data_IF_435661501776
#
_entry.id   IF_435661501776
#
_cell.length_a   1.000
_cell.length_b   1.000
_cell.length_c   1.000
_cell.angle_alpha   90.00
_cell.angle_beta   90.00
_cell.angle_gamma   90.00
#
_symmetry.space_group_name_H-M   'P 1'
#
loop_
_entity.id
_entity.type
_entity.pdbx_description
1 polymer ?
#
# COMPACT_ATOMS: atom_id res chain seq x y z
N UNK A 1 17.23 -56.98 9.57
CA UNK A 1 18.04 -55.38 9.58
C UNK A 1 18.28 -55.18 8.29
N UNK A 2 16.93 -54.01 8.11
CA UNK A 2 16.45 -53.46 6.79
C UNK A 2 17.37 -52.00 6.56
N UNK A 3 18.56 -52.34 6.19
CA UNK A 3 19.55 -50.93 5.48
C UNK A 3 19.05 -49.97 4.04
N UNK A 4 17.85 -50.11 3.47
CA UNK A 4 17.85 -49.79 2.58
C UNK A 4 17.27 -47.71 1.89
N UNK A 5 17.41 -46.92 2.90
CA UNK A 5 17.14 -45.99 1.87
C UNK A 5 17.63 -44.36 2.05
N UNK A 6 18.96 -45.18 2.69
CA UNK A 6 20.26 -44.09 2.58
C UNK A 6 21.03 -44.21 1.31
N UNK A 7 20.93 -44.81 0.07
CA UNK A 7 21.31 -44.49 -1.41
C UNK A 7 20.16 -43.64 -2.48
N UNK A 8 19.59 -44.14 -1.95
CA UNK A 8 18.16 -43.24 -3.03
C UNK A 8 18.38 -41.72 -2.78
N UNK A 9 19.04 -41.44 -1.49
CA UNK A 9 18.54 -39.99 -1.46
C UNK A 9 20.00 -39.28 -1.82
N UNK A 10 21.32 -40.37 -2.04
CA UNK A 10 22.73 -39.44 -2.47
C UNK A 10 22.67 -39.37 -3.51
N UNK A 11 21.66 -40.25 -4.58
CA UNK A 11 21.40 -40.77 -6.74
C UNK A 11 20.89 -39.24 -6.57
N UNK A 12 20.03 -38.83 -5.75
CA UNK A 12 18.79 -37.92 -6.67
C UNK A 12 19.98 -36.67 -6.00
N UNK A 13 20.89 -36.24 -4.80
CA UNK A 13 21.96 -35.25 -4.78
C UNK A 13 22.67 -35.16 -6.17
N UNK A 14 23.28 -36.45 -6.02
CA UNK A 14 24.56 -35.85 -7.31
C UNK A 14 23.92 -36.18 -8.61
N UNK A 15 22.44 -36.18 -8.71
CA UNK A 15 22.01 -36.00 -10.71
C UNK A 15 21.29 -34.20 -10.60
N UNK A 16 21.25 -33.55 -9.16
CA UNK A 16 21.27 -31.94 -9.21
C UNK A 16 22.56 -31.26 -9.30
N UNK A 17 23.57 -31.86 -9.20
CA UNK A 17 24.79 -31.61 -9.45
C UNK A 17 25.61 -31.42 -10.69
N UNK A 18 24.99 -32.10 -11.60
CA UNK A 18 25.35 -32.66 -12.59
C UNK A 18 24.84 -31.71 -13.94
N UNK A 19 23.99 -30.88 -13.45
CA UNK A 19 22.96 -30.29 -14.71
C UNK A 19 23.43 -28.73 -14.45
N UNK A 20 24.21 -28.23 -13.46
CA UNK A 20 24.55 -26.80 -13.67
C UNK A 20 25.62 -26.25 -15.17
N UNK A 21 25.89 -27.45 -15.63
CA UNK A 21 27.25 -26.75 -16.75
C UNK A 21 26.30 -26.33 -18.03
N UNK A 22 25.12 -26.76 -17.82
CA UNK A 22 24.74 -25.52 -19.09
C UNK A 22 23.60 -24.93 -18.93
N UNK A 23 23.50 -23.36 -18.97
CA UNK A 23 22.44 -22.94 -18.85
C UNK A 23 21.27 -22.43 -19.38
N UNK A 24 19.94 -23.11 -19.47
CA UNK A 24 19.41 -21.38 -18.98
C UNK A 24 18.20 -21.74 -18.37
N UNK A 25 18.50 -20.76 -17.41
CA UNK A 25 17.54 -19.87 -16.31
C UNK A 25 15.58 -20.50 -16.21
N UNK A 26 15.50 -20.46 -17.94
CA UNK A 26 14.14 -20.48 -17.47
C UNK A 26 13.79 -21.93 -17.26
N UNK A 27 14.21 -22.83 -17.91
CA UNK A 27 14.29 -24.34 -17.73
C UNK A 27 13.89 -25.09 -16.39
N UNK A 28 15.11 -24.31 -15.07
CA UNK A 28 14.97 -24.81 -13.82
C UNK A 28 13.87 -24.33 -13.45
N UNK A 29 12.77 -22.89 -13.43
CA UNK A 29 12.21 -22.57 -12.57
C UNK A 29 11.46 -24.10 -12.58
N UNK A 30 10.31 -24.10 -13.71
CA UNK A 30 8.75 -24.95 -13.32
C UNK A 30 9.55 -26.47 -12.59
N UNK A 31 10.99 -26.99 -12.40
CA UNK A 31 11.43 -28.14 -11.98
C UNK A 31 10.99 -28.03 -10.70
N UNK A 32 12.18 -26.98 -10.12
CA UNK A 32 12.30 -26.58 -8.90
C UNK A 32 11.21 -26.41 -8.03
N UNK A 33 9.74 -25.72 -9.30
CA UNK A 33 8.69 -25.65 -8.05
C UNK A 33 8.14 -26.74 -7.99
N UNK A 34 8.04 -27.57 -8.72
CA UNK A 34 7.25 -28.78 -8.79
C UNK A 34 7.61 -29.85 -7.85
N UNK A 35 9.37 -29.56 -7.51
CA UNK A 35 9.81 -30.43 -6.51
C UNK A 35 9.52 -29.78 -4.56
N UNK A 36 9.70 -28.42 -5.23
CA UNK A 36 8.76 -27.98 -4.08
C UNK A 36 7.62 -27.97 -3.36
N UNK A 37 6.79 -27.77 -4.59
CA UNK A 37 5.44 -28.45 -4.24
C UNK A 37 5.04 -29.72 -3.52
N UNK A 38 6.03 -31.04 -4.19
CA UNK A 38 5.62 -31.87 -3.68
C UNK A 38 5.79 -32.41 -1.81
N UNK A 39 7.12 -31.62 -1.97
CA UNK A 39 7.66 -31.67 -0.58
C UNK A 39 6.60 -30.49 -0.03
N UNK A 40 5.80 -30.14 -0.39
CA UNK A 40 5.03 -29.26 0.69
C UNK A 40 5.43 -28.10 1.03
N UNK A 41 6.84 -27.68 0.31
CA UNK A 41 7.10 -26.65 1.05
C UNK A 41 6.52 -24.95 0.21
N UNK A 42 5.97 -25.31 -0.78
CA UNK A 42 5.57 -24.31 -1.16
C UNK A 42 3.73 -24.91 -1.74
N UNK A 43 2.89 -23.98 -1.42
CA UNK A 43 1.52 -24.25 -2.11
C UNK A 43 1.26 -24.47 -3.52
N UNK A 44 0.58 -24.48 -3.97
CA UNK A 44 0.28 -24.46 -5.67
C UNK A 44 -0.96 -23.56 -4.99
N UNK A 45 -0.74 -22.13 -5.45
CA UNK A 45 -1.34 -21.32 -5.77
C UNK A 45 -1.55 -21.20 -7.50
N UNK A 46 -2.41 -21.73 -7.73
CA UNK A 46 -3.32 -21.35 -9.31
C UNK A 46 -2.49 -20.56 -10.15
N UNK A 47 -1.98 -20.29 -10.99
CA UNK A 47 -1.90 -18.90 -11.89
C UNK A 47 -3.56 -18.09 -12.39
N UNK A 48 -4.38 -18.35 -11.28
CA UNK A 48 -5.16 -17.26 -11.02
C UNK A 48 -4.85 -15.92 -10.99
N UNK A 49 -3.73 -14.97 -11.75
CA UNK A 49 -3.31 -13.59 -11.74
C UNK A 49 -4.87 -12.68 -11.57
N UNK A 50 -5.38 -12.92 -10.69
CA UNK A 50 -6.81 -11.52 -10.21
C UNK A 50 -5.96 -11.27 -9.42
N UNK A 51 -5.70 -9.89 -10.41
CA UNK A 51 -4.91 -8.59 -9.64
C UNK A 51 -5.85 -8.36 -8.52
N UNK A 52 -5.52 -8.98 -7.42
CA UNK A 52 -6.19 -8.33 -5.97
C UNK A 52 -5.52 -7.08 -5.16
N UNK A 53 -5.30 -6.06 -5.91
CA UNK A 53 -5.04 -4.93 -5.78
C UNK A 53 -6.61 -4.33 -6.30
N UNK A 54 -6.62 -3.62 -5.14
CA UNK A 54 -8.16 -3.08 -4.93
C UNK A 54 -7.34 -1.02 -5.72
N UNK A 55 -8.66 -0.79 -6.73
CA UNK A 55 -7.74 0.61 -7.18
C UNK A 55 -9.45 1.25 -7.10
N UNK A 56 -8.52 3.06 -6.98
CA UNK A 56 -9.65 3.52 -7.40
C UNK A 56 -10.26 4.08 -8.41
N UNK A 57 -11.96 4.07 -8.34
CA UNK A 57 -12.48 4.99 -9.41
C UNK A 57 -12.25 6.37 -9.97
N UNK A 58 -12.82 6.53 -11.29
CA UNK A 58 -12.42 7.97 -11.94
C UNK A 58 -13.46 8.84 -11.37
N UNK A 59 -13.36 10.15 -10.76
CA UNK A 59 -14.29 10.99 -10.11
C UNK A 59 -13.70 11.40 -9.06
N UNK A 60 -14.30 12.58 -8.88
CA UNK A 60 -13.95 13.47 -7.87
C UNK A 60 -13.39 14.32 -7.71
N UNK A 61 -12.80 15.13 -7.19
CA UNK A 61 -12.60 16.50 -7.07
C UNK A 61 -11.47 17.14 -5.57
N UNK A 62 -10.29 17.22 -5.80
CA UNK A 62 -9.57 17.94 -4.83
C UNK A 62 -9.40 19.35 -5.03
N UNK A 63 -9.94 20.46 -4.16
CA UNK A 63 -9.88 22.03 -4.00
C UNK A 63 -9.39 22.18 -2.47
N UNK A 64 -8.04 22.57 -2.71
CA UNK A 64 -7.63 22.81 -1.31
C UNK A 64 -8.56 24.45 -1.04
N UNK A 65 -8.56 24.18 0.79
CA UNK A 65 -9.00 25.48 1.23
C UNK A 65 -8.15 26.69 1.32
N UNK A 66 -8.63 28.11 1.31
CA UNK A 66 -8.06 29.01 1.02
C UNK A 66 -6.73 29.43 2.48
N UNK A 67 -7.34 28.91 3.66
CA UNK A 67 -6.38 28.39 4.55
C UNK A 67 -5.11 27.56 4.84
N UNK A 68 -4.93 26.92 3.44
CA UNK A 68 -3.80 25.82 3.30
C UNK A 68 -2.92 26.31 2.78
N UNK A 69 -1.75 26.22 3.19
CA UNK A 69 -0.37 26.61 2.72
C UNK A 69 0.26 25.45 2.23
N UNK A 70 -0.44 24.74 1.07
CA UNK A 70 0.62 23.96 0.30
C UNK A 70 1.85 23.87 0.34
N UNK A 71 2.66 24.99 -0.04
CA UNK A 71 4.11 25.31 0.34
C UNK A 71 5.15 25.06 1.46
N UNK A 72 4.39 24.95 2.60
CA UNK A 72 4.91 24.96 4.12
C UNK A 72 5.86 23.84 3.91
N UNK A 73 5.51 22.53 3.72
CA UNK A 73 6.44 21.57 3.46
C UNK A 73 6.21 20.44 2.11
N UNK A 74 6.81 19.86 2.06
CA UNK A 74 6.98 18.55 0.80
C UNK A 74 5.71 17.56 1.04
N UNK A 75 4.75 17.76 2.45
CA UNK A 75 3.61 17.26 2.58
C UNK A 75 2.87 17.94 3.90
N UNK A 76 2.20 18.86 3.42
CA UNK A 76 1.40 19.45 4.19
C UNK A 76 0.11 18.69 4.58
N UNK A 77 -0.54 19.02 5.63
CA UNK A 77 -1.63 18.38 5.78
C UNK A 77 -3.04 19.40 6.34
N UNK A 78 -4.03 19.49 6.55
CA UNK A 78 -4.96 20.24 6.97
C UNK A 78 -6.44 20.39 7.10
N UNK A 79 -6.95 20.28 8.40
CA UNK A 79 -8.32 19.99 8.25
C UNK A 79 -9.15 21.08 8.61
N UNK A 80 -10.54 20.66 8.11
CA UNK A 80 -11.46 21.97 8.10
C UNK A 80 -12.65 21.40 7.95
N UNK A 81 -13.94 21.35 8.66
CA UNK A 81 -15.19 20.95 9.17
C UNK A 81 -15.12 19.42 8.89
N UNK A 82 -15.63 18.80 8.18
CA UNK A 82 -15.91 17.17 7.98
C UNK A 82 -14.24 16.93 6.84
N UNK A 83 -13.68 17.43 6.95
CA UNK A 83 -12.71 17.03 5.64
C UNK A 83 -11.43 17.22 5.81
N UNK A 84 -10.01 16.67 5.66
CA UNK A 84 -9.25 16.76 5.64
C UNK A 84 -8.34 16.79 4.62
N UNK A 85 -7.41 17.61 4.43
CA UNK A 85 -6.60 17.80 3.05
C UNK A 85 -5.07 17.57 3.06
N UNK A 86 -4.96 17.02 2.31
CA UNK A 86 -3.82 17.01 2.28
C UNK A 86 -2.66 17.46 0.68
N UNK A 87 -1.57 17.84 0.96
CA UNK A 87 -0.71 18.69 -0.40
C UNK A 87 0.52 17.84 -0.39
N UNK A 88 0.88 17.44 -1.55
CA UNK A 88 2.12 16.47 -1.54
C UNK A 88 3.32 16.55 -3.02
N UNK A 89 4.49 17.20 -2.59
CA UNK A 89 5.10 17.67 -3.80
C UNK A 89 6.62 17.27 -3.90
N UNK A 90 7.13 16.25 -5.01
CA UNK A 90 7.85 15.27 -4.82
C UNK A 90 8.31 14.09 -3.55
N UNK A 91 7.42 13.46 -3.65
CA UNK A 91 7.16 12.41 -1.97
C UNK A 91 7.29 11.14 -2.87
N UNK A 92 7.90 9.79 -1.71
CA UNK A 92 7.82 8.81 -2.10
C UNK A 92 6.91 7.59 -0.70
N UNK A 93 6.71 8.83 0.27
CA UNK A 93 6.28 8.26 1.46
C UNK A 93 5.72 9.88 2.11
N UNK A 94 4.50 9.64 2.54
CA UNK A 94 3.81 10.65 3.48
C UNK A 94 2.78 10.09 4.59
N UNK A 95 2.86 10.94 5.66
CA UNK A 95 1.56 10.92 6.08
C UNK A 95 0.66 12.58 6.76
N UNK A 96 -0.59 11.78 6.26
CA UNK A 96 -1.76 13.14 6.89
C UNK A 96 -1.42 13.03 8.48
N UNK A 97 -1.77 14.06 8.99
CA UNK A 97 -2.30 14.41 10.53
C UNK A 97 -3.67 13.30 10.39
N UNK A 98 -3.47 12.65 12.02
CA UNK A 98 -4.78 12.32 12.29
C UNK A 98 -5.69 12.88 12.78
N UNK A 99 -7.11 11.91 11.82
CA UNK A 99 -8.28 12.74 11.99
C UNK A 99 -9.55 11.26 12.43
N UNK A 100 -10.72 11.78 13.15
CA UNK A 100 -11.19 11.06 13.73
C UNK A 100 -12.96 10.51 12.87
N UNK A 101 -12.73 9.29 12.61
CA UNK A 101 -14.07 8.88 11.73
C UNK A 101 -15.26 9.18 12.15
N UNK A 102 -16.09 9.78 11.56
CA UNK A 102 -17.35 10.30 11.71
C UNK A 102 -18.05 9.39 11.79
N UNK A 103 -18.12 8.13 10.78
CA UNK A 103 -18.76 7.13 10.94
C UNK A 103 -18.28 5.79 10.14
N UNK A 104 -18.28 4.40 9.80
CA UNK A 104 -17.54 3.23 9.65
C UNK A 104 -16.97 3.62 8.45
N UNK A 105 -17.30 4.93 7.80
CA UNK A 105 -16.74 4.70 6.33
C UNK A 105 -16.26 6.56 5.81
N UNK A 106 -15.09 6.35 5.30
CA UNK A 106 -14.55 7.68 5.15
C UNK A 106 -14.65 7.95 3.33
N UNK A 107 -14.72 8.90 2.47
CA UNK A 107 -14.12 8.90 0.91
C UNK A 107 -13.24 9.60 1.02
N UNK A 108 -11.92 8.73 0.34
CA UNK A 108 -10.88 9.46 -0.12
C UNK A 108 -10.98 9.62 -1.80
N UNK A 109 -10.86 10.91 -2.12
CA UNK A 109 -10.27 11.68 -3.33
C UNK A 109 -8.78 11.79 -3.42
N UNK A 110 -8.33 11.59 -4.54
CA UNK A 110 -6.87 12.09 -4.78
C UNK A 110 -6.32 11.77 -6.09
N UNK A 111 -5.13 12.98 -6.48
CA UNK A 111 -5.15 13.23 -7.88
C UNK A 111 -3.26 13.20 -7.94
N UNK A 112 -2.39 12.81 -8.83
CA UNK A 112 -0.98 12.87 -8.62
C UNK A 112 -0.50 12.94 -9.65
N UNK A 113 0.75 13.31 -10.20
CA UNK A 113 1.58 13.04 -11.00
C UNK A 113 3.14 12.63 -11.05
N UNK A 114 3.37 11.72 -11.84
CA UNK A 114 4.74 10.98 -11.80
C UNK A 114 5.80 11.76 -13.32
N UNK A 115 6.80 11.26 -13.07
CA UNK A 115 8.03 11.43 -14.39
C UNK A 115 8.25 10.15 -14.97
N UNK A 116 7.49 9.23 -14.24
CA UNK A 116 7.62 7.42 -14.63
C UNK A 116 6.74 7.35 -15.62
N UNK A 117 7.50 6.51 -16.51
CA UNK A 117 7.29 6.09 -17.96
C UNK A 117 6.60 4.92 -17.75
N UNK A 118 7.18 3.61 -17.15
CA UNK A 118 6.94 2.38 -16.97
C UNK A 118 5.37 2.17 -15.86
N UNK A 119 4.51 1.66 -16.61
CA UNK A 119 3.13 1.55 -16.04
C UNK A 119 3.43 1.06 -14.23
N UNK A 120 4.26 0.39 -14.55
CA UNK A 120 4.54 -0.65 -13.16
C UNK A 120 4.50 0.35 -12.00
N UNK A 121 5.17 1.82 -12.49
CA UNK A 121 5.30 3.09 -11.55
C UNK A 121 4.28 4.03 -11.49
N UNK A 122 3.08 3.66 -12.91
CA UNK A 122 1.98 4.92 -12.68
C UNK A 122 0.90 5.31 -11.37
N UNK A 123 1.54 4.16 -10.38
CA UNK A 123 0.66 3.42 -9.31
C UNK A 123 1.38 4.08 -7.79
N UNK A 124 0.67 4.81 -7.00
CA UNK A 124 0.77 5.18 -5.86
C UNK A 124 -0.20 4.62 -4.90
N UNK A 125 0.29 4.25 -3.32
CA UNK A 125 -1.09 4.11 -2.76
C UNK A 125 -1.10 4.53 -1.67
N UNK A 126 -2.59 4.23 -1.37
CA UNK A 126 -3.12 5.42 -0.20
C UNK A 126 -3.66 4.14 0.86
N UNK A 127 -3.47 4.21 2.00
CA UNK A 127 -3.24 3.46 3.10
C UNK A 127 -4.28 4.26 4.42
N UNK A 128 -5.51 3.11 5.20
CA UNK A 128 -5.58 4.32 6.59
C UNK A 128 -4.52 3.04 7.76
N UNK A 129 -4.40 4.23 9.13
CA UNK A 129 -3.80 3.32 9.85
C UNK A 129 -4.51 4.07 11.21
N UNK A 130 -5.00 2.95 11.88
CA UNK A 130 -5.40 3.35 13.48
C UNK A 130 -4.64 3.46 14.49
N UNK A 131 -4.85 4.76 15.12
CA UNK A 131 -4.16 5.19 16.52
C UNK A 131 -4.83 3.72 17.55
N UNK A 132 -3.36 3.45 17.92
CA UNK A 132 -4.23 2.32 19.12
C UNK A 132 -4.93 3.10 20.18
N UNK A 133 -5.83 2.39 21.11
CA UNK A 133 -6.13 3.09 22.10
C UNK A 133 -5.22 3.31 23.46
N UNK A 134 -4.46 3.03 23.31
CA UNK A 134 -3.15 3.28 24.17
C UNK A 134 -2.32 4.19 23.97
N UNK A 135 -2.41 5.29 22.45
CA UNK A 135 -1.87 6.45 21.31
C UNK A 135 -0.06 5.98 21.54
N UNK A 136 0.17 4.36 21.76
CA UNK A 136 1.53 4.26 21.73
C UNK A 136 1.68 3.53 20.47
N UNK A 137 1.08 3.32 19.83
CA UNK A 137 0.88 2.77 18.07
C UNK A 137 0.23 3.06 17.18
N UNK A 138 0.66 2.59 16.05
CA UNK A 138 -0.21 3.00 15.28
C UNK A 138 -0.40 1.16 13.99
N UNK A 139 -1.46 0.96 13.70
CA UNK A 139 -1.83 -0.18 13.29
C UNK A 139 -2.04 -0.21 11.87
N UNK A 140 -1.68 -0.67 10.95
CA UNK A 140 -1.91 -0.71 9.54
C UNK A 140 -3.39 -1.43 9.29
N UNK A 141 -4.24 -1.18 8.72
CA UNK A 141 -5.30 -1.95 7.99
C UNK A 141 -5.22 -1.82 6.29
N UNK A 142 -4.85 -3.22 6.80
CA UNK A 142 -4.47 -4.09 4.85
C UNK A 142 -5.44 -3.86 3.57
N UNK A 143 -6.68 -3.85 4.29
CA UNK A 143 -7.57 -3.91 3.74
C UNK A 143 -8.42 -2.62 2.79
N UNK A 144 -7.71 -1.49 3.56
CA UNK A 144 -8.11 0.53 3.26
C UNK A 144 -6.71 0.22 2.21
N UNK A 145 -6.11 -0.55 1.77
CA UNK A 145 -5.11 -0.14 0.86
C UNK A 145 -5.55 -0.03 -0.39
N UNK A 146 -5.26 1.37 -1.32
CA UNK A 146 -5.93 1.44 -2.34
C UNK A 146 -5.40 2.21 -3.52
N UNK A 147 -4.81 1.52 -5.01
CA UNK A 147 -4.09 1.93 -5.62
C UNK A 147 -4.97 3.53 -6.66
N UNK A 148 -4.22 4.28 -6.52
CA UNK A 148 -4.40 5.52 -7.60
C UNK A 148 -3.53 5.77 -8.47
N UNK A 149 -3.70 5.73 -9.73
CA UNK A 149 -2.69 6.67 -10.84
C UNK A 149 -2.45 7.87 -10.90
N UNK A 150 -1.36 7.89 -11.05
CA UNK A 150 -0.42 9.29 -11.04
C UNK A 150 -0.41 10.32 -12.33
N UNK A 151 -1.44 9.86 -13.37
CA UNK A 151 -1.19 11.16 -14.32
C UNK A 151 -2.08 12.10 -14.35
N UNK A 152 -2.70 12.60 -13.37
CA UNK A 152 -3.07 13.77 -12.67
C UNK A 152 -4.46 14.02 -13.20
N UNK A 153 -4.90 13.02 -13.13
CA UNK A 153 -6.65 12.87 -12.95
C UNK A 153 -7.38 12.25 -11.23
N UNK A 154 -8.16 12.93 -11.26
CA UNK A 154 -8.94 12.54 -9.80
C UNK A 154 -9.49 11.46 -9.86
N UNK A 155 -9.46 10.52 -8.25
CA UNK A 155 -9.94 9.03 -9.20
C UNK A 155 -10.71 9.63 -7.16
N UNK A 156 -11.33 8.41 -6.44
CA UNK A 156 -12.41 8.24 -5.52
C UNK A 156 -12.42 6.66 -5.38
N UNK A 157 -12.26 6.58 -3.62
CA UNK A 157 -12.03 5.15 -3.14
C UNK A 157 -13.22 5.62 -1.76
N UNK A 158 -14.03 4.61 -1.98
CA UNK A 158 -14.71 4.26 0.02
C UNK A 158 -13.74 3.49 0.79
N UNK A 159 -13.25 4.14 1.37
CA UNK A 159 -12.67 2.88 2.31
C UNK A 159 -13.58 2.52 3.56
N UNK A 160 -14.40 1.56 4.33
CA UNK A 160 -14.97 1.32 4.93
C UNK A 160 -14.40 0.26 6.39
N UNK A 161 -15.43 0.15 7.54
CA UNK A 161 -14.83 -0.97 8.39
C UNK A 161 -14.30 0.03 9.33
N UNK A 162 -13.94 1.33 9.44
CA UNK A 162 -13.55 2.44 10.41
C UNK A 162 -14.51 2.25 11.20
N UNK A 163 -14.06 2.34 12.87
CA UNK A 163 -15.00 2.67 13.89
C UNK A 163 -15.10 3.97 14.38
N UNK A 164 -16.32 4.15 14.68
CA UNK A 164 -16.75 5.61 14.51
C UNK A 164 -16.15 6.33 15.58
N UNK A 165 -15.03 7.53 16.15
CA UNK A 165 -14.61 8.27 17.17
C UNK A 165 -13.34 7.75 17.49
N UNK A 166 -13.04 6.89 16.57
CA UNK A 166 -11.13 6.25 16.74
C UNK A 166 -10.68 7.37 15.35
N UNK A 167 -8.94 7.69 15.84
CA UNK A 167 -8.62 7.97 15.36
C UNK A 167 -7.38 6.84 14.60
N UNK A 168 -7.40 8.33 13.03
CA UNK A 168 -6.72 7.53 11.96
C UNK A 168 -6.02 8.42 11.27
N UNK A 169 -5.17 7.94 10.61
CA UNK A 169 -4.65 8.70 9.46
C UNK A 169 -4.28 8.00 8.10
N UNK A 170 -4.05 8.82 6.88
CA UNK A 170 -3.34 8.11 5.88
C UNK A 170 -1.97 8.42 5.74
N UNK A 171 -1.74 7.19 5.33
CA UNK A 171 -0.35 7.10 4.88
C UNK A 171 -0.32 6.82 3.02
N UNK A 172 0.74 7.72 2.53
CA UNK A 172 0.94 7.50 1.17
C UNK A 172 2.13 6.99 0.83
N UNK A 173 2.15 6.13 0.21
CA UNK A 173 3.78 5.03 -0.81
C UNK A 173 3.68 4.91 -1.54
N UNK A 174 4.76 5.34 -2.59
CA UNK A 174 5.12 5.17 -3.83
C UNK A 174 6.32 4.66 -4.07
N UNK A 175 5.86 3.17 -4.88
CA UNK A 175 7.40 2.12 -4.72
C UNK A 175 8.35 2.48 -5.86
N UNK A 176 8.05 3.42 -6.12
CA UNK A 176 9.48 3.87 -7.33
C UNK A 176 10.72 4.40 -6.43
N UNK A 177 11.60 4.26 -7.06
CA UNK A 177 13.32 4.63 -6.11
C UNK A 177 13.68 5.58 -6.34
N UNK A 178 13.46 6.52 -7.59
CA UNK A 178 14.08 7.10 -8.40
C UNK A 178 13.03 8.54 -9.25
N UNK A 179 12.08 8.10 -8.82
CA UNK A 179 10.50 8.94 -8.98
C UNK A 179 9.56 8.91 -8.07
N UNK A 180 9.33 10.12 -7.90
CA UNK A 180 8.37 10.89 -6.80
C UNK A 180 6.87 11.22 -7.75
N UNK A 181 6.56 10.97 -6.58
CA UNK A 181 4.84 11.68 -6.56
C UNK A 181 4.27 13.46 -6.09
N UNK A 182 4.10 14.36 -6.96
CA UNK A 182 3.35 15.34 -7.04
C UNK A 182 1.73 15.54 -7.24
N UNK A 183 0.79 15.64 -5.47
CA UNK A 183 -0.47 16.03 -6.01
C UNK A 183 -1.12 16.12 -4.71
N UNK A 184 -2.51 15.90 -4.65
CA UNK A 184 -3.39 15.81 -3.33
C UNK A 184 -4.09 15.16 -3.22
N UNK A 185 -4.66 15.52 -2.05
CA UNK A 185 -5.90 14.32 -1.81
C UNK A 185 -6.54 15.16 -0.39
N UNK A 186 -7.95 14.66 -0.84
CA UNK A 186 -9.17 14.75 0.28
C UNK A 186 -9.57 13.69 1.21
N UNK A 187 -10.02 13.74 2.54
CA UNK A 187 -10.62 12.50 2.89
C UNK A 187 -11.91 13.17 3.26
N UNK A 188 -13.58 12.59 3.14
CA UNK A 188 -14.34 13.47 3.64
C UNK A 188 -15.01 12.02 4.63
N UNK A 189 -16.05 12.57 5.33
CA UNK A 189 -16.75 12.25 6.08
C UNK A 189 -15.69 11.82 7.49
N UNK A 190 -15.19 12.62 7.83
CA UNK A 190 -14.49 13.12 8.66
C UNK A 190 -15.96 13.36 10.29
N UNK A 191 -15.42 12.68 11.48
CA UNK A 191 -16.60 13.33 13.02
C UNK A 191 -15.79 14.53 13.33
N UNK A 192 -16.41 15.11 13.98
CA UNK A 192 -16.81 16.46 14.35
C UNK A 192 -15.61 16.34 15.85
N UNK A 193 -14.51 15.59 15.86
CA UNK A 193 -13.40 16.08 16.95
C UNK A 193 -13.07 17.32 17.16
N UNK A 194 -13.13 18.34 18.06
CA UNK A 194 -11.79 18.92 18.78
C UNK A 194 -10.64 18.39 18.71
N UNK A 195 -9.51 18.77 17.28
CA UNK A 195 -8.47 18.12 17.87
C UNK A 195 -8.13 18.50 19.04
N UNK A 196 -7.98 17.59 20.34
CA UNK A 196 -7.16 18.06 21.76
C UNK A 196 -5.65 18.34 21.31
N UNK A 197 -5.45 19.26 21.21
CA UNK A 197 -4.11 19.53 21.26
C UNK A 197 -3.24 18.87 22.28
N UNK A 198 -2.22 17.95 21.79
CA UNK A 198 -1.30 17.51 22.83
C UNK A 198 -0.36 18.51 23.18
N UNK A 199 -0.55 18.96 24.28
CA UNK A 199 0.32 19.90 24.98
C UNK A 199 1.43 18.96 25.26
N UNK A 200 2.40 19.17 24.67
CA UNK A 200 3.65 18.74 25.00
C UNK A 200 4.52 19.40 26.63
N UNK A 201 3.93 18.53 27.42
CA UNK A 201 5.02 18.94 28.48
C UNK A 201 6.02 18.50 28.76
#
# INVERSE_FOLDING_TARGET
>A
MKRKPLFAAAAALFLCLTLTACSPKEVLKPIILKVCTAMGLVSENSDDDTDTRTFAEDGGEVVFPSGMDTSASRFVSYAEGSTLYASFNGVQLGNTDFFVAGSDTVTLTSYATTEATKEAYMYYKLAVWQLTDDRTKVAYIPESTTYFRADGECRSATISGLTPGKQYKITLSYDASSVYVTGGLTVSGLGSAELESIETE
#
